data_IF_377630412744
#
_entry.id   IF_377630412744
#
_cell.length_a   1.000
_cell.length_b   1.000
_cell.length_c   1.000
_cell.angle_alpha   90.00
_cell.angle_beta   90.00
_cell.angle_gamma   90.00
#
_symmetry.space_group_name_H-M   'P 1'
#
loop_
_entity.id
_entity.type
_entity.pdbx_description
1 polymer ?
#
# COMPACT_ATOMS: atom_id res chain seq x y z
N UNK A 1 -24.83 -2.49 8.38
CA UNK A 1 -24.90 -1.62 9.41
C UNK A 1 -25.47 -2.12 10.87
N UNK A 2 -26.74 -2.75 10.60
CA UNK A 2 -26.93 -3.64 11.99
C UNK A 2 -26.05 -4.52 12.22
N UNK A 3 -25.69 -5.22 11.70
CA UNK A 3 -24.66 -6.23 12.24
C UNK A 3 -23.59 -5.61 12.64
N UNK A 4 -22.89 -4.26 12.27
CA UNK A 4 -21.78 -3.94 12.45
C UNK A 4 -22.17 -3.20 14.24
N UNK A 5 -22.88 -2.59 13.96
CA UNK A 5 -23.45 -2.10 15.58
C UNK A 5 -23.57 -3.38 16.70
N UNK A 6 -24.39 -4.38 16.08
CA UNK A 6 -24.39 -5.97 16.95
C UNK A 6 -22.89 -6.73 17.33
N UNK A 7 -22.29 -6.23 16.92
CA UNK A 7 -21.00 -7.41 16.32
C UNK A 7 -20.07 -6.02 17.66
N UNK A 8 -20.32 -4.60 17.48
CA UNK A 8 -19.65 -3.41 18.08
C UNK A 8 -19.57 -3.71 19.82
N UNK A 9 -20.76 -4.34 19.79
CA UNK A 9 -21.62 -3.81 21.03
C UNK A 9 -21.32 -5.05 21.65
N UNK A 10 -21.06 -6.39 21.17
CA UNK A 10 -21.23 -7.90 21.53
C UNK A 10 -19.50 -8.34 21.48
N UNK A 11 -18.85 -8.00 20.88
CA UNK A 11 -17.31 -8.10 20.93
C UNK A 11 -16.95 -7.01 20.53
N UNK A 12 -16.44 -6.09 20.84
CA UNK A 12 -15.74 -5.06 21.12
C UNK A 12 -14.56 -4.94 20.07
N UNK A 13 -13.69 -5.56 20.55
CA UNK A 13 -12.09 -5.79 20.34
C UNK A 13 -11.73 -6.87 18.82
N UNK A 14 -13.18 -7.13 18.73
CA UNK A 14 -13.25 -7.89 17.07
C UNK A 14 -13.17 -6.60 15.66
N UNK A 15 -11.97 -6.94 14.90
CA UNK A 15 -11.89 -5.96 13.62
C UNK A 15 -12.85 -6.53 12.91
N UNK A 16 -13.13 -5.20 12.51
CA UNK A 16 -14.74 -5.53 11.10
C UNK A 16 -14.31 -4.46 10.22
N UNK A 17 -14.26 -5.27 8.55
CA UNK A 17 -14.08 -4.71 7.87
C UNK A 17 -15.36 -5.34 6.67
N UNK A 18 -16.69 -4.03 6.30
CA UNK A 18 -17.15 -3.78 5.62
C UNK A 18 -17.30 -3.50 4.15
N UNK A 19 -18.37 -3.90 3.16
CA UNK A 19 -18.44 -3.54 2.57
C UNK A 19 -19.65 -2.53 2.13
N UNK A 20 -19.09 -1.42 1.44
CA UNK A 20 -20.38 -0.26 1.14
C UNK A 20 -20.83 -0.64 -0.34
N UNK A 21 -22.15 -0.56 -0.56
CA UNK A 21 -22.22 -0.67 -2.26
C UNK A 21 -22.94 0.68 -2.78
N UNK A 22 -22.96 1.69 -1.71
CA UNK A 22 -22.68 3.26 -2.14
C UNK A 22 -21.76 3.57 -1.07
N UNK A 23 -21.34 4.92 -1.64
CA UNK A 23 -20.23 5.92 -1.40
C UNK A 23 -21.37 6.55 0.32
N UNK A 24 -22.59 6.89 -0.01
CA UNK A 24 -23.38 7.53 0.68
C UNK A 24 -23.12 6.58 2.31
N UNK A 25 -23.22 5.63 2.30
CA UNK A 25 -22.81 4.52 3.65
C UNK A 25 -21.96 4.47 3.97
N UNK A 26 -20.58 4.93 3.30
CA UNK A 26 -19.85 4.55 3.59
C UNK A 26 -19.30 5.33 5.35
N UNK A 27 -19.64 6.52 5.24
CA UNK A 27 -19.35 6.85 6.53
C UNK A 27 -20.18 6.66 7.71
N UNK A 28 -21.71 5.68 7.13
CA UNK A 28 -22.55 5.88 8.54
C UNK A 28 -21.95 4.06 9.29
N UNK A 29 -21.31 3.05 7.90
CA UNK A 29 -20.14 2.15 8.32
C UNK A 29 -19.45 2.21 9.41
N UNK A 30 -18.12 2.99 9.24
CA UNK A 30 -17.28 4.10 10.01
C UNK A 30 -17.72 4.18 11.26
N UNK A 31 -19.07 4.58 11.39
CA UNK A 31 -19.71 5.51 12.66
C UNK A 31 -20.19 4.24 13.23
N UNK A 32 -20.68 3.11 12.67
CA UNK A 32 -20.95 1.82 13.47
C UNK A 32 -19.89 1.11 14.23
N UNK A 33 -18.57 1.45 13.76
CA UNK A 33 -17.53 0.81 14.52
C UNK A 33 -16.73 -0.16 13.43
N UNK A 34 -16.72 -0.01 11.91
CA UNK A 34 -16.16 -0.64 11.07
C UNK A 34 -14.63 0.08 10.83
N UNK A 35 -13.69 -0.68 10.81
CA UNK A 35 -12.31 -0.36 11.21
C UNK A 35 -12.00 0.56 9.74
N UNK A 36 -12.38 -1.04 8.71
CA UNK A 36 -12.40 -0.44 7.14
C UNK A 36 -13.79 -0.68 6.88
N UNK A 37 -13.99 0.13 5.64
CA UNK A 37 -15.03 0.20 4.38
C UNK A 37 -14.58 0.18 3.37
N UNK A 38 -14.81 -0.78 2.86
CA UNK A 38 -14.39 -0.94 1.39
C UNK A 38 -15.65 -0.73 0.25
N UNK A 39 -15.93 0.32 -0.37
CA UNK A 39 -16.63 1.33 -1.50
C UNK A 39 -16.48 0.50 -2.60
N UNK A 40 -17.44 -0.53 -3.01
CA UNK A 40 -17.40 -1.01 -4.53
C UNK A 40 -17.55 -0.43 -5.37
N UNK A 41 -18.56 0.54 -5.49
CA UNK A 41 -18.87 1.42 -6.70
C UNK A 41 -18.12 2.19 -6.82
N UNK A 42 -17.19 2.53 -5.95
CA UNK A 42 -15.78 2.93 -6.11
C UNK A 42 -14.70 2.56 -6.81
N UNK A 43 -14.10 1.51 -6.05
CA UNK A 43 -13.51 0.78 -6.63
C UNK A 43 -13.56 0.04 -8.19
N UNK A 44 -14.95 -0.68 -8.40
CA UNK A 44 -15.23 -0.84 -9.69
C UNK A 44 -15.33 0.18 -11.06
N UNK A 45 -15.50 1.96 -10.18
CA UNK A 45 -15.49 2.64 -10.52
C UNK A 45 -14.18 3.06 -11.78
N UNK A 46 -13.56 3.07 -10.34
CA UNK A 46 -11.47 3.10 -10.54
C UNK A 46 -11.34 2.68 -11.67
N UNK A 47 -11.71 0.61 -11.68
CA UNK A 47 -10.93 -0.19 -12.41
C UNK A 47 -12.01 0.29 -14.30
N UNK A 48 -12.80 0.80 -14.22
CA UNK A 48 -13.46 0.57 -15.20
C UNK A 48 -12.55 2.38 -15.98
N UNK A 49 -12.51 3.15 -15.32
CA UNK A 49 -11.81 4.11 -15.41
C UNK A 49 -10.32 3.92 -16.05
N UNK A 50 -9.72 2.97 -15.36
CA UNK A 50 -8.20 2.68 -15.68
C UNK A 50 -8.01 1.81 -17.13
N UNK A 51 -9.36 0.83 -17.27
CA UNK A 51 -9.43 0.07 -19.20
C UNK A 51 -9.74 1.22 -20.50
N UNK A 52 -10.48 2.27 -19.66
CA UNK A 52 -11.20 3.44 -20.52
C UNK A 52 -10.40 4.70 -21.11
N UNK A 53 -9.57 4.89 -19.82
CA UNK A 53 -8.96 5.56 -19.81
C UNK A 53 -7.33 5.54 -19.55
N UNK A 54 -6.13 5.85 -20.26
CA UNK A 54 -4.78 5.24 -20.60
C UNK A 54 -4.02 5.95 -19.52
N UNK A 55 -4.94 6.52 -18.46
CA UNK A 55 -3.88 7.64 -17.74
C UNK A 55 -4.16 7.14 -16.18
N UNK A 56 -4.84 6.01 -16.02
CA UNK A 56 -4.70 5.61 -14.49
C UNK A 56 -4.62 4.59 -14.99
N UNK A 57 -3.26 3.87 -13.99
CA UNK A 57 -2.80 2.41 -13.93
C UNK A 57 -3.39 2.02 -12.42
N UNK A 58 -4.73 1.09 -12.48
CA UNK A 58 -5.33 0.52 -11.36
C UNK A 58 -4.54 -0.95 -10.89
N UNK A 59 -4.02 -1.18 -10.09
CA UNK A 59 -3.13 -2.63 -9.82
C UNK A 59 -4.65 -3.39 -9.36
N UNK A 60 -4.62 -4.46 -9.93
CA UNK A 60 -5.75 -5.58 -9.56
C UNK A 60 -5.47 -6.52 -8.68
N UNK A 61 -5.95 -7.37 -8.24
CA UNK A 61 -5.94 -8.65 -7.65
C UNK A 61 -5.10 -9.89 -8.97
N UNK A 62 -5.11 -9.50 -9.83
CA UNK A 62 -5.00 -10.16 -11.31
C UNK A 62 -3.18 -10.25 -11.35
N UNK A 63 -2.85 -8.96 -11.54
CA UNK A 63 -1.74 -8.62 -11.57
C UNK A 63 -0.96 -8.65 -9.81
N UNK A 64 -0.19 -10.05 -10.27
CA UNK A 64 0.17 -10.19 -9.12
C UNK A 64 1.35 -9.56 -8.86
N UNK A 65 0.98 -8.48 -7.58
CA UNK A 65 1.72 -7.21 -7.25
C UNK A 65 1.60 -7.24 -6.29
N UNK A 66 2.67 -7.08 -4.57
CA UNK A 66 2.34 -7.14 -3.90
C UNK A 66 3.10 -5.78 -3.35
N UNK A 67 2.88 -4.86 -1.84
CA UNK A 67 3.72 -4.28 -1.61
C UNK A 67 3.55 -4.48 -0.32
N UNK A 68 5.32 -4.65 -0.02
CA UNK A 68 6.03 -5.16 0.95
C UNK A 68 6.78 -4.37 1.90
N UNK A 69 6.87 -4.72 2.90
CA UNK A 69 7.96 -3.83 4.29
C UNK A 69 9.15 -4.67 4.20
N UNK A 70 9.97 -3.83 3.53
CA UNK A 70 10.79 -4.42 4.17
C UNK A 70 12.55 -3.91 4.56
N UNK A 71 13.91 -4.34 4.88
CA UNK A 71 14.88 -3.46 4.94
C UNK A 71 16.17 -3.98 3.42
N UNK A 72 16.77 -2.90 3.35
CA UNK A 72 18.17 -2.84 2.63
C UNK A 72 19.39 -2.14 3.29
N UNK A 73 19.98 -2.84 4.60
CA UNK A 73 21.26 -2.15 4.59
C UNK A 73 22.42 -1.49 3.55
N UNK A 74 22.17 -2.28 2.61
CA UNK A 74 23.16 -2.13 1.74
C UNK A 74 23.15 -0.45 1.17
N UNK A 75 21.95 -0.11 1.16
CA UNK A 75 21.25 1.08 0.30
C UNK A 75 21.83 2.19 1.59
N UNK A 76 22.21 2.15 2.86
CA UNK A 76 22.77 3.00 3.53
C UNK A 76 23.77 3.90 3.64
N UNK A 77 23.39 5.50 3.03
CA UNK A 77 24.06 6.47 2.32
C UNK A 77 24.31 6.57 1.33
N UNK A 78 23.50 5.63 0.67
CA UNK A 78 23.11 6.43 -0.81
C UNK A 78 21.95 7.21 -1.23
N UNK A 79 21.87 7.72 -2.20
CA UNK A 79 20.23 8.30 -2.45
C UNK A 79 19.70 7.56 -3.41
N UNK A 80 18.39 7.94 -3.49
CA UNK A 80 17.03 7.04 -4.37
C UNK A 80 17.89 6.88 -5.70
N UNK A 81 18.23 8.44 -6.16
CA UNK A 81 18.90 8.15 -7.34
C UNK A 81 20.11 7.52 -7.68
N UNK A 82 21.12 7.44 -6.55
CA UNK A 82 22.46 6.64 -7.04
C UNK A 82 22.14 5.12 -6.77
N UNK A 83 21.27 4.75 -6.24
CA UNK A 83 20.79 3.33 -5.89
C UNK A 83 20.19 2.52 -6.88
N UNK A 84 19.66 3.52 -8.43
CA UNK A 84 19.21 3.15 -9.26
C UNK A 84 18.18 1.62 -8.95
N UNK A 85 17.47 2.13 -7.94
CA UNK A 85 16.35 0.44 -7.49
C UNK A 85 15.65 0.16 -8.16
N UNK A 86 14.43 0.90 -8.64
CA UNK A 86 14.22 0.05 -9.88
C UNK A 86 14.93 -0.25 -11.25
N UNK A 87 15.76 0.35 -12.30
CA UNK A 87 16.47 -0.09 -12.59
C UNK A 87 17.17 -1.59 -12.52
N UNK A 88 17.68 -1.55 -10.94
CA UNK A 88 18.59 -2.76 -10.75
C UNK A 88 17.34 -4.42 -10.70
N UNK A 89 16.03 -4.10 -9.96
CA UNK A 89 15.13 -4.70 -9.42
C UNK A 89 14.22 -4.99 -10.04
N UNK A 90 13.61 -3.89 -10.91
CA UNK A 90 12.16 -3.97 -11.19
C UNK A 90 11.27 -3.10 -9.94
N UNK A 91 11.97 -3.45 -8.56
CA UNK A 91 11.02 -2.44 -7.77
C UNK A 91 10.99 -1.49 -7.29
N UNK A 92 10.26 -0.61 -7.43
CA UNK A 92 9.33 0.69 -7.07
C UNK A 92 9.29 1.21 -5.46
N UNK A 93 9.87 1.90 -5.02
CA UNK A 93 9.97 2.32 -3.95
C UNK A 93 8.59 3.16 -3.67
N UNK A 94 7.51 3.24 -2.61
CA UNK A 94 6.67 3.59 -2.38
C UNK A 94 6.87 4.86 -1.51
N UNK A 95 7.21 4.61 -0.11
CA UNK A 95 7.90 5.15 0.89
C UNK A 95 8.75 4.36 1.15
N UNK A 96 9.75 5.43 2.54
CA UNK A 96 10.53 4.79 3.33
C UNK A 96 10.12 5.17 4.56
N UNK A 97 10.04 3.88 5.72
CA UNK A 97 10.04 4.50 6.98
C UNK A 97 11.05 4.93 8.05
N UNK A 98 11.18 5.84 8.50
CA UNK A 98 12.63 6.20 9.24
C UNK A 98 11.68 6.90 10.57
N UNK A 99 12.43 6.16 11.97
CA UNK A 99 12.18 6.70 12.91
C UNK A 99 10.45 7.06 13.33
N UNK A 100 9.44 5.69 12.66
CA UNK A 100 8.17 5.48 12.88
C UNK A 100 7.43 6.53 12.24
N UNK A 101 8.04 7.68 11.11
CA UNK A 101 7.49 8.52 10.32
C UNK A 101 7.59 8.22 8.91
N UNK A 102 6.33 8.22 8.27
CA UNK A 102 6.20 7.30 6.78
C UNK A 102 6.68 8.97 6.12
N UNK A 103 8.13 8.57 5.24
CA UNK A 103 8.53 9.41 4.08
C UNK A 103 7.56 9.38 2.71
N UNK A 104 6.69 9.50 2.85
CA UNK A 104 5.94 8.98 1.22
C UNK A 104 6.08 10.39 -0.02
N UNK A 105 6.42 9.74 -1.12
CA UNK A 105 6.91 10.12 -2.49
C UNK A 105 8.16 10.76 -2.11
N UNK A 106 9.25 9.84 -1.81
CA UNK A 106 10.31 10.33 -1.42
C UNK A 106 11.89 10.62 -2.27
N UNK A 107 11.71 11.93 -2.21
CA UNK A 107 12.66 13.17 -3.47
C UNK A 107 14.01 11.55 -3.65
N UNK A 108 14.51 11.91 -5.13
CA UNK A 108 15.42 11.08 -5.90
C UNK A 108 16.80 11.35 -5.32
N UNK A 109 17.07 12.62 -4.76
CA UNK A 109 18.41 13.24 -3.91
C UNK A 109 18.32 12.68 -2.49
N UNK A 110 17.31 11.93 -2.11
CA UNK A 110 16.93 11.77 -0.37
C UNK A 110 17.80 10.65 -0.26
N UNK A 111 18.98 10.91 0.63
CA UNK A 111 20.20 9.95 1.60
C UNK A 111 19.31 8.47 2.58
N UNK A 112 19.23 7.47 1.99
CA UNK A 112 19.01 6.66 2.83
C UNK A 112 19.62 6.45 3.95
N UNK A 113 19.05 5.92 5.46
CA UNK A 113 20.19 6.01 6.57
C UNK A 113 19.92 3.88 6.62
N UNK A 114 20.59 3.74 7.93
CA UNK A 114 20.93 3.28 8.13
C UNK A 114 19.67 2.67 9.26
N UNK A 115 18.94 1.95 9.20
CA UNK A 115 17.70 1.48 9.89
C UNK A 115 16.23 2.09 9.36
N UNK A 116 16.05 2.93 7.71
CA UNK A 116 15.43 2.55 7.12
C UNK A 116 14.30 1.64 6.52
N UNK A 117 13.33 1.54 6.93
CA UNK A 117 12.37 0.47 6.44
C UNK A 117 11.92 0.78 4.78
N UNK A 118 12.29 0.29 4.50
CA UNK A 118 11.47 0.45 2.72
C UNK A 118 10.52 0.05 2.20
N UNK A 119 8.86 0.37 1.67
CA UNK A 119 7.98 -0.04 1.35
C UNK A 119 8.31 -0.11 -0.19
N UNK A 120 8.32 -0.95 -0.49
CA UNK A 120 8.38 -1.02 -1.84
C UNK A 120 7.10 -2.06 -2.82
N UNK A 121 7.24 -1.92 -4.41
CA UNK A 121 6.54 -2.36 -4.82
C UNK A 121 6.86 -3.45 -5.94
N UNK A 122 5.99 -4.49 -7.01
CA UNK A 122 6.31 -5.14 -8.08
C UNK A 122 5.88 -6.46 -7.95
N UNK A 123 6.04 -7.39 -8.87
CA UNK A 123 5.50 -8.79 -8.64
C UNK A 123 6.44 -9.84 -7.77
N UNK A 124 5.86 -10.77 -7.47
CA UNK A 124 7.12 -11.88 -6.12
C UNK A 124 8.02 -12.28 -6.61
N UNK A 125 8.74 -11.77 -7.92
CA UNK A 125 9.88 -12.36 -8.58
C UNK A 125 11.07 -10.60 -8.23
N UNK A 126 10.18 -9.66 -8.54
CA UNK A 126 10.99 -8.17 -8.46
C UNK A 126 10.92 -8.36 -7.00
N UNK A 127 9.92 -8.29 -5.96
CA UNK A 127 10.88 -8.66 -4.75
C UNK A 127 11.39 -9.20 -4.01
N UNK A 128 11.83 -10.84 -4.45
CA UNK A 128 12.88 -11.38 -4.01
C UNK A 128 14.24 -10.67 -4.71
N UNK A 129 14.31 -10.44 -5.79
CA UNK A 129 15.15 -9.79 -6.54
C UNK A 129 15.90 -8.54 -5.87
N UNK A 130 14.79 -7.77 -5.07
CA UNK A 130 15.21 -6.60 -4.88
C UNK A 130 15.81 -7.08 -3.16
N UNK A 131 15.20 -8.05 -2.68
CA UNK A 131 16.03 -8.89 -1.12
C UNK A 131 17.03 -9.14 -1.62
N UNK A 132 17.54 -10.25 -2.66
CA UNK A 132 18.74 -10.61 -2.69
C UNK A 132 19.53 -9.85 -3.17
N UNK A 133 19.41 -8.50 -3.77
CA UNK A 133 20.38 -7.31 -4.30
C UNK A 133 20.98 -6.60 -3.18
N UNK A 134 19.93 -6.19 -2.28
CA UNK A 134 19.88 -5.26 -1.21
C UNK A 134 20.30 -5.37 0.36
N UNK A 135 20.27 -7.30 0.26
CA UNK A 135 20.21 -8.02 1.79
C UNK A 135 21.23 -7.09 2.80
#
# INVERSE_FOLDING_TARGET
>A
MYATVAIKESAPDTEMIARANSIENTAKLYRAGARYVLSLSTVTGRMLSSVLLEDEEVLTLETQFEIVRTTAPELAGQTLRGAAIRDRTGATVVAIERDGELLTNPEPDLRMQDGDRFIITGSDSVINNFTETFR
#
